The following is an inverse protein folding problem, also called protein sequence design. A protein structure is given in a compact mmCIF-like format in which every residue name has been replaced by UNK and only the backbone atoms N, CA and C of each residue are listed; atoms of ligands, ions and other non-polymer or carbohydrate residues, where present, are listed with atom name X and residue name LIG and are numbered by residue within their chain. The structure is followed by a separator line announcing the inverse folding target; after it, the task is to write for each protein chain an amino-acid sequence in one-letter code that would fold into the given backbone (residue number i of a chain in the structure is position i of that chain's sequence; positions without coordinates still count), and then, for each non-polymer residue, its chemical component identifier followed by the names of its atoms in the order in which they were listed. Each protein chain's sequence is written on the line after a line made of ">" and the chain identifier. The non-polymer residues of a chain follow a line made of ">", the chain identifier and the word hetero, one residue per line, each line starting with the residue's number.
data_IF_518612252933
#
_entry.id   IF_518612252933
#
_cell.length_a   1.000
_cell.length_b   1.000
_cell.length_c   1.000
_cell.angle_alpha   90.00
_cell.angle_beta   90.00
_cell.angle_gamma   90.00
#
_symmetry.space_group_name_H-M   'P 1'
#
loop_
_entity.id
_entity.type
_entity.pdbx_description
1 polymer ?
#
# COMPACT_ATOMS: atom_id res chain seq x y z
N UNK A 1 -65.08 -31.85 -38.43
CA UNK A 1 -63.38 -32.40 -38.32
C UNK A 1 -62.74 -31.42 -37.84
N UNK A 2 -62.59 -31.76 -36.40
CA UNK A 2 -61.25 -30.29 -35.22
C UNK A 2 -60.19 -31.58 -35.04
N UNK A 3 -59.06 -31.18 -35.79
CA UNK A 3 -57.47 -31.99 -35.40
C UNK A 3 -56.91 -31.06 -34.06
N UNK A 4 -57.17 -31.61 -33.45
CA UNK A 4 -56.22 -31.07 -31.88
C UNK A 4 -55.06 -30.99 -32.20
N UNK A 5 -53.86 -30.72 -32.51
CA UNK A 5 -52.68 -31.04 -32.12
C UNK A 5 -52.11 -31.06 -30.93
N UNK A 6 -51.74 -32.65 -30.11
CA UNK A 6 -51.64 -32.76 -28.62
C UNK A 6 -49.98 -32.43 -28.86
N UNK A 7 -49.38 -31.23 -28.54
CA UNK A 7 -47.75 -30.94 -28.25
C UNK A 7 -47.23 -31.35 -26.91
N UNK A 8 -46.56 -32.93 -27.50
CA UNK A 8 -46.08 -33.83 -26.85
C UNK A 8 -45.21 -33.08 -25.71
N UNK A 9 -45.76 -33.35 -24.06
CA UNK A 9 -45.06 -32.05 -22.78
C UNK A 9 -43.84 -32.91 -22.11
N UNK A 10 -43.29 -33.76 -22.98
CA UNK A 10 -42.01 -34.17 -23.13
C UNK A 10 -40.89 -33.86 -23.83
N UNK A 11 -40.77 -33.48 -24.73
CA UNK A 11 -40.04 -32.95 -25.83
C UNK A 11 -39.94 -31.69 -25.26
N UNK A 12 -40.84 -30.67 -24.79
CA UNK A 12 -40.97 -28.96 -24.36
C UNK A 12 -39.97 -29.22 -22.68
N UNK A 13 -39.75 -30.15 -21.93
CA UNK A 13 -39.11 -30.51 -20.55
C UNK A 13 -37.78 -30.58 -20.95
N UNK A 14 -37.59 -30.93 -22.59
CA UNK A 14 -35.95 -31.29 -22.84
C UNK A 14 -35.45 -30.23 -23.72
N UNK A 15 -36.03 -29.90 -24.03
CA UNK A 15 -35.98 -28.22 -24.65
C UNK A 15 -35.61 -27.26 -23.63
N UNK A 16 -36.63 -27.20 -22.28
CA UNK A 16 -35.98 -26.21 -21.22
C UNK A 16 -34.89 -26.90 -20.49
N UNK A 17 -34.79 -27.80 -20.13
CA UNK A 17 -33.49 -28.26 -19.61
C UNK A 17 -32.24 -28.03 -20.36
N UNK A 18 -31.80 -28.27 -21.77
CA UNK A 18 -30.80 -27.50 -22.96
C UNK A 18 -30.95 -25.99 -22.66
N UNK A 19 -31.58 -25.37 -22.40
CA UNK A 19 -31.25 -24.21 -22.40
C UNK A 19 -31.01 -23.62 -20.94
N UNK A 20 -31.40 -24.10 -19.72
CA UNK A 20 -30.67 -24.44 -18.66
C UNK A 20 -29.30 -24.83 -18.53
N UNK A 21 -29.22 -25.67 -19.00
CA UNK A 21 -27.49 -26.24 -19.20
C UNK A 21 -26.60 -25.14 -20.22
N UNK A 22 -27.33 -24.72 -21.18
CA UNK A 22 -26.12 -24.09 -21.89
C UNK A 22 -26.55 -22.01 -20.86
N UNK A 23 -27.27 -21.69 -20.33
CA UNK A 23 -27.28 -20.47 -19.39
C UNK A 23 -26.18 -20.78 -18.76
N UNK A 24 -26.25 -22.19 -18.22
CA UNK A 24 -25.78 -22.37 -16.86
C UNK A 24 -23.85 -22.37 -17.16
N UNK A 25 -23.42 -23.26 -18.13
CA UNK A 25 -22.41 -23.16 -18.88
C UNK A 25 -21.45 -21.37 -19.47
N UNK A 26 -22.85 -20.50 -19.77
CA UNK A 26 -22.52 -19.40 -20.06
C UNK A 26 -21.83 -18.36 -18.62
N UNK A 27 -22.49 -18.74 -17.83
CA UNK A 27 -22.42 -18.13 -16.73
C UNK A 27 -21.18 -18.47 -16.10
N UNK A 28 -20.67 -20.06 -16.25
CA UNK A 28 -19.49 -20.47 -15.45
C UNK A 28 -18.50 -19.87 -16.24
N UNK A 29 -18.29 -19.23 -17.74
CA UNK A 29 -17.34 -18.84 -18.58
C UNK A 29 -16.99 -17.81 -18.18
N UNK A 30 -18.47 -16.23 -18.24
CA UNK A 30 -18.13 -15.15 -17.55
C UNK A 30 -17.84 -15.22 -16.40
N UNK A 31 -17.98 -15.84 -15.16
CA UNK A 31 -17.10 -15.45 -14.41
C UNK A 31 -15.98 -16.17 -14.09
N UNK A 32 -15.57 -16.91 -14.83
CA UNK A 32 -14.20 -17.32 -15.86
C UNK A 32 -13.18 -16.44 -15.95
N UNK A 33 -13.94 -15.94 -16.93
CA UNK A 33 -13.10 -14.49 -17.60
C UNK A 33 -12.94 -13.45 -16.95
N UNK A 34 -13.86 -13.22 -15.91
CA UNK A 34 -14.10 -12.04 -15.01
C UNK A 34 -13.18 -12.37 -14.01
N UNK A 35 -13.10 -13.83 -13.51
CA UNK A 35 -12.53 -14.10 -12.48
C UNK A 35 -10.47 -14.07 -13.15
N UNK A 36 -10.42 -14.71 -14.66
CA UNK A 36 -9.33 -14.15 -14.81
C UNK A 36 -8.54 -12.59 -15.29
N UNK A 37 -9.34 -11.83 -15.45
CA UNK A 37 -9.07 -10.66 -15.65
C UNK A 37 -9.30 -9.22 -14.31
N UNK A 38 -9.52 -10.28 -13.28
CA UNK A 38 -9.33 -9.72 -12.26
C UNK A 38 -8.57 -10.24 -10.90
N UNK A 39 -7.89 -10.90 -11.44
CA UNK A 39 -6.78 -11.46 -10.81
C UNK A 39 -5.68 -11.35 -11.46
N UNK A 40 -5.62 -11.76 -12.80
CA UNK A 40 -4.82 -11.49 -13.41
C UNK A 40 -4.07 -10.08 -13.88
N UNK A 41 -4.90 -9.51 -14.03
CA UNK A 41 -4.35 -7.82 -14.44
C UNK A 41 -3.89 -7.11 -13.12
N UNK A 42 -4.22 -7.51 -12.30
CA UNK A 42 -3.84 -6.81 -10.80
C UNK A 42 -2.04 -6.96 -10.72
N UNK A 43 -1.33 -8.62 -10.75
CA UNK A 43 -0.50 -8.73 -10.81
C UNK A 43 0.38 -8.72 -12.13
N UNK A 44 -0.06 -8.14 -13.48
CA UNK A 44 0.45 -7.79 -14.33
C UNK A 44 1.17 -6.41 -13.86
N UNK A 45 0.17 -5.38 -13.90
CA UNK A 45 -0.15 -4.17 -13.43
C UNK A 45 1.54 -3.95 -11.96
N UNK A 46 1.21 -4.66 -11.47
CA UNK A 46 2.26 -4.68 -10.07
C UNK A 46 3.68 -4.79 -10.47
N UNK A 47 3.81 -6.01 -11.71
CA UNK A 47 4.73 -6.54 -12.19
C UNK A 47 5.78 -4.77 -13.14
N UNK A 48 4.86 -4.63 -14.06
CA UNK A 48 5.25 -3.50 -14.68
C UNK A 48 5.36 -2.10 -14.29
N UNK A 49 4.51 -1.95 -12.89
CA UNK A 49 5.35 -0.68 -12.28
C UNK A 49 6.77 -1.03 -11.38
N UNK A 50 6.68 -2.62 -10.78
CA UNK A 50 8.03 -2.80 -10.43
C UNK A 50 9.44 -2.35 -11.19
N UNK A 51 9.17 -3.17 -12.41
CA UNK A 51 10.12 -3.36 -13.95
C UNK A 51 10.47 -1.57 -14.39
N UNK A 52 9.31 -0.92 -13.91
CA UNK A 52 9.49 0.88 -14.49
C UNK A 52 10.41 1.07 -13.34
N UNK A 53 9.87 1.20 -12.40
CA UNK A 53 10.65 1.73 -10.99
C UNK A 53 11.82 1.25 -11.12
N UNK A 54 12.34 0.25 -11.55
CA UNK A 54 13.80 -0.59 -11.52
C UNK A 54 14.65 0.44 -12.76
N UNK A 55 13.66 -0.02 -13.74
CA UNK A 55 14.62 0.76 -14.95
C UNK A 55 14.84 2.63 -14.94
N UNK A 56 13.75 3.04 -13.99
CA UNK A 56 13.66 4.20 -13.93
C UNK A 56 15.07 4.78 -13.20
N UNK A 57 15.32 3.83 -11.98
CA UNK A 57 15.99 4.03 -11.06
C UNK A 57 17.67 3.74 -11.77
N UNK A 58 18.08 2.71 -12.62
CA UNK A 58 18.83 2.68 -13.49
C UNK A 58 19.32 3.81 -14.38
N UNK A 59 18.30 4.57 -14.91
CA UNK A 59 18.33 5.49 -16.30
C UNK A 59 18.70 6.92 -15.50
N UNK A 60 18.51 6.74 -13.94
CA UNK A 60 18.41 7.89 -13.42
C UNK A 60 19.91 7.82 -12.31
N UNK A 61 20.57 6.80 -12.15
CA UNK A 61 21.92 6.44 -11.91
C UNK A 61 22.75 6.76 -13.08
N UNK A 62 22.50 6.36 -13.88
CA UNK A 62 23.77 6.39 -15.46
C UNK A 62 23.32 8.02 -15.48
N UNK A 63 22.01 8.83 -16.02
CA UNK A 63 22.39 10.03 -16.10
C UNK A 63 23.04 11.21 -14.99
N UNK A 64 23.01 10.62 -13.38
CA UNK A 64 23.87 11.39 -12.68
C UNK A 64 24.91 11.39 -12.57
N UNK A 65 25.58 10.12 -13.06
CA UNK A 65 26.87 9.41 -13.52
C UNK A 65 27.75 10.62 -14.67
N UNK A 66 26.87 10.87 -15.51
CA UNK A 66 27.17 11.58 -16.68
C UNK A 66 27.06 12.66 -16.54
N UNK A 67 26.33 13.52 -15.71
CA UNK A 67 26.38 14.65 -15.33
C UNK A 67 27.45 15.14 -14.42
N UNK A 68 27.83 14.22 -13.69
CA UNK A 68 28.79 14.88 -12.66
C UNK A 68 28.69 14.96 -11.26
N UNK A 69 27.21 15.08 -11.46
CA UNK A 69 26.46 15.64 -10.34
C UNK A 69 26.85 14.30 -8.98
N UNK A 70 27.95 15.22 -7.92
CA UNK A 70 28.40 14.79 -6.27
C UNK A 70 27.38 15.11 -5.44
N UNK A 71 26.60 15.89 -5.65
CA UNK A 71 25.95 16.43 -4.46
C UNK A 71 23.94 15.82 -4.56
N UNK A 72 23.42 15.06 -4.09
CA UNK A 72 22.12 14.75 -3.81
C UNK A 72 20.98 15.95 -3.35
N UNK A 73 20.31 16.13 -3.97
CA UNK A 73 19.21 17.15 -3.45
C UNK A 73 18.08 16.55 -2.42
N UNK A 74 17.63 17.21 -1.87
CA UNK A 74 16.55 16.41 -1.08
C UNK A 74 15.74 16.28 -1.81
N UNK A 75 15.15 16.37 -3.33
CA UNK A 75 14.29 15.89 -4.14
C UNK A 75 14.50 14.07 -4.34
N UNK A 76 16.19 14.23 -4.88
CA UNK A 76 16.62 13.43 -5.14
C UNK A 76 16.42 12.09 -4.09
N UNK A 77 16.85 12.70 -2.75
CA UNK A 77 17.11 11.62 -2.05
C UNK A 77 15.81 11.16 -1.37
N UNK A 78 14.71 11.71 -1.05
CA UNK A 78 12.66 11.41 -1.39
C UNK A 78 12.88 10.68 -2.19
N UNK A 79 13.09 10.84 -3.52
CA UNK A 79 12.55 10.00 -4.21
C UNK A 79 13.43 8.33 -4.48
N UNK A 80 14.44 8.66 -4.00
CA UNK A 80 15.43 7.62 -3.79
C UNK A 80 14.84 6.51 -2.66
N UNK A 81 14.69 6.91 -1.56
CA UNK A 81 14.12 6.34 -0.60
C UNK A 81 12.53 5.57 -0.73
N UNK A 82 11.93 6.79 -1.60
CA UNK A 82 10.52 6.03 -1.98
C UNK A 82 10.62 4.80 -3.09
N UNK A 83 11.36 4.72 -3.70
CA UNK A 83 11.88 3.72 -4.36
C UNK A 83 12.18 2.54 -3.69
N UNK A 84 13.07 2.37 -2.62
CA UNK A 84 13.87 1.76 -1.59
C UNK A 84 12.79 0.85 -0.74
N UNK A 85 11.92 1.86 -0.08
CA UNK A 85 10.62 1.30 0.74
C UNK A 85 9.48 0.56 0.15
N UNK A 86 9.51 0.91 -1.28
CA UNK A 86 8.93 0.29 -1.83
C UNK A 86 9.01 -0.98 -2.64
N UNK A 87 10.54 -0.83 -3.00
CA UNK A 87 11.15 -2.09 -3.73
C UNK A 87 11.23 -3.27 -2.32
N UNK A 88 11.56 -2.79 -1.06
CA UNK A 88 11.34 -3.51 0.13
C UNK A 88 10.26 -3.81 0.96
N UNK A 89 9.08 -3.76 0.12
CA UNK A 89 7.76 -3.93 0.33
C UNK A 89 7.26 -3.49 1.70
N UNK A 90 7.72 -1.95 2.17
CA UNK A 90 7.39 -1.71 3.34
C UNK A 90 5.75 -0.60 3.35
N UNK A 91 4.99 -1.30 4.49
CA UNK A 91 3.47 -0.62 4.41
C UNK A 91 3.13 0.41 4.24
N UNK A 92 2.12 0.28 3.32
CA UNK A 92 1.41 1.67 2.93
C UNK A 92 1.46 2.82 3.35
N UNK A 93 1.03 2.38 4.53
CA UNK A 93 0.95 4.08 5.73
C UNK A 93 2.40 4.36 6.10
N UNK A 94 3.32 3.63 5.97
CA UNK A 94 4.66 4.21 5.44
C UNK A 94 5.55 4.88 4.47
N UNK A 95 5.00 4.07 3.59
CA UNK A 95 5.06 5.07 2.17
C UNK A 95 4.32 6.30 2.13
N UNK A 96 2.82 6.32 2.34
CA UNK A 96 2.21 7.85 2.99
C UNK A 96 2.43 8.87 3.50
N UNK A 97 3.46 8.41 3.95
CA UNK A 97 4.33 9.47 5.11
C UNK A 97 5.23 10.62 4.24
N UNK A 98 5.59 9.86 3.44
CA UNK A 98 6.98 10.62 2.30
C UNK A 98 5.74 11.97 1.20
N UNK A 99 4.43 11.34 1.31
CA UNK A 99 3.84 11.89 0.47
C UNK A 99 2.91 12.89 1.26
N UNK A 100 2.69 12.63 2.35
CA UNK A 100 2.29 14.13 3.43
C UNK A 100 2.92 14.90 4.12
N UNK A 101 4.40 14.87 4.01
CA UNK A 101 5.72 15.00 4.43
C UNK A 101 6.86 14.32 4.42
N UNK A 102 7.18 15.47 2.99
CA UNK A 102 8.70 14.90 2.67
C UNK A 102 9.88 15.15 4.24
N UNK A 103 9.55 16.07 5.46
CA UNK A 103 10.61 15.64 6.56
C UNK A 103 10.86 13.93 7.07
N UNK A 104 9.62 13.06 6.61
CA UNK A 104 9.59 12.12 7.01
C UNK A 104 10.96 11.07 6.31
N UNK A 105 11.35 11.28 5.25
CA UNK A 105 12.30 10.66 4.85
C UNK A 105 13.47 9.99 5.50
N UNK A 106 13.57 10.41 6.27
CA UNK A 106 15.14 9.91 6.91
C UNK A 106 14.39 8.96 7.82
N UNK A 107 13.52 9.06 8.77
CA UNK A 107 12.58 7.83 9.11
C UNK A 107 12.23 7.22 8.68
N UNK A 108 11.89 7.58 6.92
CA UNK A 108 11.56 5.97 5.66
C UNK A 108 12.22 5.18 5.77
N UNK A 109 13.66 6.00 5.43
CA UNK A 109 14.52 5.21 5.36
C UNK A 109 15.17 4.45 6.09
N UNK A 110 15.48 4.71 7.36
CA UNK A 110 15.74 4.24 8.36
C UNK A 110 14.89 2.65 8.54
N UNK A 111 13.81 3.10 8.84
CA UNK A 111 12.38 1.84 8.85
C UNK A 111 12.73 0.41 8.58
N UNK A 112 13.23 0.37 8.04
CA UNK A 112 13.62 -1.49 7.33
C UNK A 112 14.29 -2.01 8.75
N UNK A 113 15.63 -1.42 9.52
CA UNK A 113 16.22 -1.81 10.11
C UNK A 113 15.77 -1.16 11.99
N UNK A 114 14.88 -0.26 12.09
CA UNK A 114 14.77 0.15 13.56
C UNK A 114 12.65 0.10 13.49
N UNK A 115 12.18 -0.66 12.78
CA UNK A 115 11.01 -1.13 12.87
C UNK A 115 10.09 -1.88 14.00
N UNK A 116 9.77 -1.63 15.19
CA UNK A 116 9.22 -2.53 16.32
C UNK A 116 10.43 -1.97 17.48
N UNK A 117 10.83 -0.89 17.39
CA UNK A 117 12.12 -0.63 18.04
C UNK A 117 12.00 0.79 19.03
N UNK A 118 11.77 0.52 20.23
CA UNK A 118 11.89 1.82 21.21
C UNK A 118 13.21 2.35 21.57
N UNK A 119 13.85 3.65 20.79
CA UNK A 119 15.16 3.94 21.67
C UNK A 119 15.35 5.56 22.41
N UNK A 120 14.07 5.33 23.27
CA UNK A 120 13.73 6.22 23.96
C UNK A 120 12.64 6.08 25.38
N UNK A 121 13.09 5.51 26.88
CA UNK A 121 12.56 5.60 27.33
C UNK A 121 11.12 6.73 28.46
N UNK A 122 11.97 8.29 27.76
CA UNK A 122 11.09 9.48 27.95
C UNK A 122 11.37 10.56 26.88
N UNK A 123 10.63 11.70 27.29
CA UNK A 123 10.74 12.58 26.47
C UNK A 123 12.22 13.41 25.98
N UNK A 124 12.71 13.09 27.61
CA UNK A 124 14.22 13.66 27.89
C UNK A 124 14.22 15.34 27.85
N UNK A 125 15.04 15.80 27.02
CA UNK A 125 14.72 17.19 27.08
C UNK A 125 13.77 18.01 26.59
N UNK A 126 12.84 17.58 26.03
CA UNK A 126 11.58 18.11 25.09
C UNK A 126 11.16 18.47 26.71
N UNK A 127 11.34 17.68 27.95
CA UNK A 127 10.09 18.61 28.84
C UNK A 127 10.80 19.66 29.91
N UNK A 128 9.80 20.65 29.75
CA UNK A 128 9.82 22.10 30.42
C UNK A 128 8.67 21.79 31.27
N UNK A 129 9.02 22.55 32.96
CA UNK A 129 7.89 22.19 33.76
C UNK A 129 7.41 23.34 33.06
N UNK A 130 5.48 23.30 33.01
CA UNK A 130 4.75 24.36 33.24
C UNK A 130 4.74 24.52 31.24
N UNK A 131 5.61 23.59 30.47
CA UNK A 131 4.83 24.20 29.00
C UNK A 131 4.40 22.89 27.98
N UNK A 132 3.67 22.35 27.33
CA UNK A 132 2.92 21.80 26.60
C UNK A 132 4.49 21.15 25.71
N UNK A 133 5.47 20.27 25.73
CA UNK A 133 6.21 19.70 24.67
C UNK A 133 5.49 19.15 23.53
N UNK A 134 6.08 20.00 22.20
CA UNK A 134 5.86 19.49 20.63
C UNK A 134 6.30 18.30 20.26
N UNK A 135 5.92 17.13 20.65
CA UNK A 135 6.41 15.51 20.02
C UNK A 135 6.07 15.23 18.86
N UNK A 136 6.89 15.18 17.84
CA UNK A 136 6.52 14.29 16.72
C UNK A 136 6.13 13.23 16.93
N UNK A 137 5.27 12.70 16.35
CA UNK A 137 4.37 11.32 15.84
C UNK A 137 5.77 10.56 15.07
N UNK A 138 6.35 10.88 14.23
CA UNK A 138 7.42 10.23 13.22
C UNK A 138 8.70 10.17 13.91
N UNK A 139 9.40 11.34 15.26
CA UNK A 139 10.38 10.72 16.12
C UNK A 139 10.94 9.60 16.04
N UNK A 140 11.89 9.18 15.82
CA UNK A 140 12.64 8.40 15.83
C UNK A 140 13.04 7.39 16.92
N UNK A 141 12.93 8.38 18.21
CA UNK A 141 12.61 7.91 19.62
C UNK A 141 11.72 6.47 19.95
N UNK A 142 10.26 6.68 19.27
CA UNK A 142 9.18 6.17 19.34
C UNK A 142 8.49 5.90 18.30
N UNK A 143 8.45 6.01 17.17
CA UNK A 143 8.02 6.10 16.15
C UNK A 143 8.15 4.48 15.30
N UNK A 144 8.89 4.09 15.34
CA UNK A 144 8.95 2.86 15.29
C UNK A 144 8.35 1.94 16.01
N UNK A 145 7.83 1.86 16.93
CA UNK A 145 7.19 1.33 18.41
C UNK A 145 5.68 1.09 17.34
N UNK A 146 5.75 -0.81 17.90
CA UNK A 146 4.34 -0.75 17.25
C UNK A 146 3.18 0.06 18.02
N UNK A 147 2.28 -0.12 17.40
CA UNK A 147 0.80 0.71 17.54
C UNK A 147 -0.27 0.21 16.85
N UNK A 148 -1.14 -0.76 17.52
CA UNK A 148 -2.28 -1.32 16.86
C UNK A 148 -1.77 -2.54 15.83
N UNK A 149 -2.01 -1.65 14.54
CA UNK A 149 -1.56 -3.61 12.97
C UNK A 149 -0.56 -2.11 12.42
N UNK A 150 0.41 -1.03 13.00
CA UNK A 150 0.46 -0.20 12.58
C UNK A 150 2.23 0.01 13.50
N UNK A 151 2.59 1.23 13.32
CA UNK A 151 3.58 1.93 13.82
C UNK A 151 2.94 3.39 14.13
N UNK A 152 3.40 3.96 15.70
CA UNK A 152 3.31 5.12 16.00
C UNK A 152 3.44 6.17 14.67
N UNK A 153 4.45 6.54 14.47
CA UNK A 153 4.57 7.78 13.08
C UNK A 153 3.31 7.28 12.44
N UNK A 154 2.66 6.09 12.19
CA UNK A 154 1.45 5.96 11.25
C UNK A 154 0.16 6.62 11.96
N UNK A 155 -0.07 5.70 12.98
CA UNK A 155 -1.37 5.50 13.52
C UNK A 155 -1.12 6.44 15.02
N UNK A 156 -0.69 6.87 15.55
CA UNK A 156 0.10 7.74 17.04
C UNK A 156 -0.36 8.92 17.18
N UNK A 157 -1.27 9.47 16.06
CA UNK A 157 -1.66 10.66 16.92
C UNK A 157 -2.07 10.72 18.10
N UNK A 158 -3.11 10.27 18.44
CA UNK A 158 -4.05 10.23 19.79
C UNK A 158 -2.84 9.65 20.87
N UNK A 159 -2.01 9.16 21.43
CA UNK A 159 -1.15 8.97 22.00
C UNK A 159 0.07 10.32 22.22
N UNK A 160 0.75 10.40 20.55
CA UNK A 160 1.67 11.09 21.03
C UNK A 160 0.70 12.99 21.46
N UNK A 161 -0.59 12.81 20.79
CA UNK A 161 -1.44 14.24 21.36
C UNK A 161 -1.48 14.57 23.33
N UNK A 162 -1.85 12.83 23.77
CA UNK A 162 -1.94 12.74 24.79
C UNK A 162 -0.91 12.80 25.84
N UNK A 163 0.19 13.07 25.32
CA UNK A 163 1.19 12.58 25.95
C UNK A 163 2.02 13.88 25.99
N UNK A 164 1.62 14.93 25.44
CA UNK A 164 1.51 16.12 25.06
C UNK A 164 1.41 17.06 26.21
N UNK A 165 -0.32 16.62 26.32
CA UNK A 165 -0.85 17.34 27.45
C UNK A 165 -0.48 17.04 28.49
N UNK A 166 -0.51 15.05 28.85
CA UNK A 166 0.21 14.71 30.11
C UNK A 166 1.41 15.53 30.41
N UNK A 167 2.11 16.25 29.62
CA UNK A 167 3.90 16.39 30.30
C UNK A 167 3.63 17.75 30.60
N UNK A 168 2.33 18.55 29.78
CA UNK A 168 2.47 19.86 29.76
C UNK A 168 1.45 20.36 31.17
#
# INVERSE_FOLDING_TARGET
>A
MTLTGQKNPSRRRQQVRRYWAMIGLALVLCIGILGYHFLGGNQEKEAVAITQTKQQKELWEQARQEAGLSVETPEEHLEQVRIQATVQGYPKGVLELLDKNPATVDYVEAYGEKQGQIYAEDIGDDYVEGQIPLLIQWDERWGYAPYGTSVVAVSGCGPTCMAMVAAG
#
